data_IF_331014404652
#
_entry.id   IF_331014404652
#
_cell.length_a   1.000
_cell.length_b   1.000
_cell.length_c   1.000
_cell.angle_alpha   90.00
_cell.angle_beta   90.00
_cell.angle_gamma   90.00
#
_symmetry.space_group_name_H-M   'P 1'
#
loop_
_entity.id
_entity.type
_entity.pdbx_description
1 polymer ?
#
# COMPACT_ATOMS: atom_id res chain seq x y z
N UNK A 1 73.06 20.09 30.73
CA UNK A 1 73.46 21.78 30.93
C UNK A 1 72.01 21.79 31.97
N UNK A 2 72.26 22.18 33.26
CA UNK A 2 71.07 22.70 34.43
C UNK A 2 70.51 24.34 33.96
N UNK A 3 69.31 24.43 33.59
CA UNK A 3 68.84 25.37 33.26
C UNK A 3 68.93 25.94 34.87
N UNK A 4 69.32 26.66 35.43
CA UNK A 4 69.01 27.56 36.85
C UNK A 4 68.00 28.79 36.13
N UNK A 5 66.87 28.32 35.94
CA UNK A 5 65.39 29.39 36.03
C UNK A 5 65.13 30.08 37.42
N UNK A 6 65.21 31.23 37.32
CA UNK A 6 64.96 32.18 38.42
C UNK A 6 63.48 31.39 38.91
N UNK A 7 63.14 31.74 40.54
CA UNK A 7 61.50 30.72 41.13
C UNK A 7 60.54 31.22 40.48
N UNK A 8 60.15 32.59 39.88
CA UNK A 8 59.69 32.86 39.17
C UNK A 8 59.55 32.46 37.44
N UNK A 9 60.27 32.01 36.40
CA UNK A 9 60.24 31.92 35.17
C UNK A 9 59.81 30.54 35.52
N UNK A 10 60.37 29.69 36.54
CA UNK A 10 60.02 27.70 36.52
C UNK A 10 58.15 28.47 37.11
N UNK A 11 57.60 29.23 37.85
CA UNK A 11 56.09 29.31 38.00
C UNK A 11 55.38 29.66 36.38
N UNK A 12 55.96 30.57 35.67
CA UNK A 12 55.62 31.05 34.68
C UNK A 12 55.69 30.04 33.64
N UNK A 13 56.57 29.28 33.46
CA UNK A 13 56.86 27.98 32.62
C UNK A 13 55.22 26.85 32.69
N UNK A 14 55.19 26.70 34.24
CA UNK A 14 53.99 25.55 34.52
C UNK A 14 52.93 26.36 34.37
N UNK A 15 52.11 27.37 34.65
CA UNK A 15 51.17 27.85 34.15
C UNK A 15 50.63 27.97 32.91
N UNK A 16 52.17 28.15 31.94
CA UNK A 16 51.92 27.94 30.46
C UNK A 16 51.51 26.45 29.69
N UNK A 17 52.30 25.74 30.70
CA UNK A 17 52.45 23.94 30.48
C UNK A 17 50.59 23.85 30.96
N UNK A 18 50.13 24.28 32.43
CA UNK A 18 48.88 24.23 32.60
C UNK A 18 47.67 24.68 31.44
N UNK A 19 47.84 25.85 30.74
CA UNK A 19 47.35 26.61 30.03
C UNK A 19 47.16 26.05 28.37
N UNK A 20 48.48 25.24 28.09
CA UNK A 20 48.64 24.58 26.84
C UNK A 20 47.79 23.11 27.08
N UNK A 21 47.66 22.46 27.97
CA UNK A 21 47.17 21.37 28.29
C UNK A 21 45.73 21.65 28.76
N UNK A 22 45.12 22.39 29.17
CA UNK A 22 43.90 23.07 29.26
C UNK A 22 43.01 23.62 27.58
N UNK A 23 43.74 23.89 26.94
CA UNK A 23 43.31 24.44 25.64
C UNK A 23 43.52 23.13 24.60
N UNK A 24 44.48 22.48 25.17
CA UNK A 24 43.99 20.57 24.33
C UNK A 24 43.22 19.65 24.11
N UNK A 25 42.53 20.02 25.75
CA UNK A 25 41.73 19.58 26.34
C UNK A 25 39.96 19.70 26.19
N UNK A 26 40.28 20.84 25.87
CA UNK A 26 39.20 21.92 25.28
C UNK A 26 38.87 21.75 23.76
N UNK A 27 39.65 21.55 22.66
CA UNK A 27 39.85 21.06 21.38
C UNK A 27 39.28 19.46 21.17
N UNK A 28 39.73 18.56 22.65
CA UNK A 28 39.36 17.47 22.18
C UNK A 28 37.89 17.36 22.77
N UNK A 29 37.30 17.90 23.71
CA UNK A 29 35.82 17.27 23.75
C UNK A 29 35.46 18.43 23.34
N UNK A 30 35.45 19.15 21.99
CA UNK A 30 34.72 19.82 21.04
C UNK A 30 34.75 18.90 19.85
N UNK A 31 35.74 17.97 19.60
CA UNK A 31 35.62 17.07 18.44
C UNK A 31 34.85 15.78 18.71
N UNK A 32 35.13 15.78 20.27
CA UNK A 32 34.57 14.62 20.82
C UNK A 32 32.62 14.82 20.83
N UNK A 33 32.57 15.99 21.35
CA UNK A 33 31.42 16.21 21.09
C UNK A 33 30.41 16.44 19.84
N UNK A 34 31.18 16.66 18.65
CA UNK A 34 30.94 16.84 17.16
C UNK A 34 31.15 15.43 16.66
N UNK A 35 31.69 14.59 17.20
CA UNK A 35 31.07 12.80 16.98
C UNK A 35 30.08 12.49 17.36
N UNK A 36 30.29 12.75 19.01
CA UNK A 36 28.93 11.89 19.25
C UNK A 36 27.66 13.00 18.75
N UNK A 37 27.30 14.17 18.76
CA UNK A 37 26.40 14.82 17.94
C UNK A 37 25.85 14.44 16.26
N UNK A 38 26.96 14.25 15.59
CA UNK A 38 26.86 13.68 14.45
C UNK A 38 26.57 12.19 14.39
N UNK A 39 26.90 11.29 15.46
CA UNK A 39 26.34 9.94 15.18
C UNK A 39 24.84 9.84 15.79
N UNK A 40 24.60 10.95 17.02
CA UNK A 40 23.03 10.95 17.29
C UNK A 40 22.13 11.15 16.41
N UNK A 41 22.52 12.30 15.22
CA UNK A 41 21.55 13.33 14.13
C UNK A 41 21.85 11.77 13.52
N UNK A 42 22.66 11.12 13.06
CA UNK A 42 22.70 10.08 12.55
C UNK A 42 21.95 8.99 12.76
N UNK A 43 21.52 8.99 13.98
CA UNK A 43 20.62 7.50 14.68
C UNK A 43 19.49 8.15 14.67
N UNK A 44 19.05 9.77 14.79
CA UNK A 44 17.95 9.88 14.43
C UNK A 44 17.31 10.65 13.30
N UNK A 45 18.29 10.60 12.42
CA UNK A 45 17.57 10.48 10.89
C UNK A 45 17.33 8.99 10.70
N UNK A 46 18.19 7.60 10.51
CA UNK A 46 17.80 6.83 10.52
C UNK A 46 16.69 5.72 11.36
N UNK A 47 15.89 6.41 12.53
CA UNK A 47 14.79 6.68 13.43
C UNK A 47 13.63 7.03 12.29
N UNK A 48 13.49 8.57 11.95
CA UNK A 48 12.76 8.54 11.17
C UNK A 48 12.58 8.02 9.84
N UNK A 49 13.47 7.42 9.10
CA UNK A 49 13.30 6.81 8.37
C UNK A 49 12.40 5.32 8.36
N UNK A 50 13.10 4.44 9.50
CA UNK A 50 12.40 3.42 10.02
C UNK A 50 10.62 3.73 10.84
N UNK A 51 10.73 4.78 11.15
CA UNK A 51 9.04 5.38 11.25
C UNK A 51 8.47 5.55 10.11
N UNK A 52 8.65 5.85 8.58
CA UNK A 52 8.07 6.09 7.35
C UNK A 52 7.72 4.73 6.95
N UNK A 53 8.88 4.08 6.92
CA UNK A 53 8.90 2.33 6.34
C UNK A 53 7.73 1.88 6.73
N UNK A 54 8.03 1.84 8.63
CA UNK A 54 7.08 0.85 9.01
C UNK A 54 5.32 1.77 8.79
N UNK A 55 5.45 2.86 9.50
CA UNK A 55 3.97 3.35 8.60
C UNK A 55 3.73 2.69 7.25
N UNK A 56 4.32 2.95 6.56
CA UNK A 56 4.07 2.14 4.81
C UNK A 56 3.77 1.18 4.99
N UNK A 57 4.09 0.02 5.85
CA UNK A 57 3.89 -1.20 6.40
C UNK A 57 2.58 -1.58 7.10
N UNK A 58 2.34 -0.34 7.64
CA UNK A 58 0.86 -0.80 8.23
C UNK A 58 -0.32 -0.04 7.79
N UNK A 59 0.56 0.72 6.64
CA UNK A 59 -0.64 1.13 6.08
C UNK A 59 -0.88 -0.15 4.56
N UNK A 60 -0.13 -0.54 4.34
CA UNK A 60 -0.33 -2.10 3.43
C UNK A 60 -0.76 -3.21 4.29
N UNK A 61 -0.81 -2.92 5.48
CA UNK A 61 -1.69 -4.27 5.97
C UNK A 61 -3.01 -3.83 6.25
N UNK A 62 -3.24 -2.50 6.45
CA UNK A 62 -4.80 -1.83 6.80
C UNK A 62 -5.48 -2.22 5.51
N UNK A 63 -4.95 -1.86 4.20
CA UNK A 63 -5.25 -2.13 2.97
C UNK A 63 -5.69 -3.66 2.64
N UNK A 64 -4.49 -4.42 3.37
CA UNK A 64 -4.68 -6.07 2.67
C UNK A 64 -6.20 -6.16 3.55
N UNK A 65 -6.74 -5.88 4.62
CA UNK A 65 -7.16 -6.06 5.60
C UNK A 65 -8.50 -5.69 4.81
N UNK A 66 -8.75 -4.37 4.34
CA UNK A 66 -9.51 -3.70 3.84
C UNK A 66 -10.07 -4.62 2.02
N UNK A 67 -9.58 -5.25 1.66
CA UNK A 67 -9.47 -6.05 0.81
C UNK A 67 -10.50 -7.51 1.04
N UNK A 68 -10.07 -7.85 2.08
CA UNK A 68 -11.30 -9.03 2.53
C UNK A 68 -12.02 -8.64 2.38
N UNK A 69 -12.38 -7.41 2.95
CA UNK A 69 -13.85 -6.91 3.26
C UNK A 69 -14.75 -5.96 2.20
N UNK A 70 -14.01 -6.38 0.70
CA UNK A 70 -14.30 -5.53 -0.29
C UNK A 70 -16.16 -5.62 -0.72
N UNK A 71 -16.97 -4.86 -0.52
CA UNK A 71 -18.30 -4.83 -1.00
C UNK A 71 -18.55 -3.54 -1.84
N UNK A 72 -19.91 -3.47 -2.00
CA UNK A 72 -20.11 -1.80 -2.44
C UNK A 72 -19.83 -1.05 -1.64
N UNK A 73 -20.46 -0.91 -0.16
CA UNK A 73 -20.20 0.06 1.00
C UNK A 73 -18.89 0.37 1.24
N UNK A 74 -17.43 -0.49 0.85
CA UNK A 74 -16.40 -0.35 0.84
C UNK A 74 -15.39 -0.15 -0.11
N UNK A 75 -15.74 -0.32 -1.46
CA UNK A 75 -15.38 -0.05 -2.68
C UNK A 75 -14.67 1.57 -2.69
N UNK A 76 -14.84 2.44 -1.91
CA UNK A 76 -14.94 3.44 -2.50
C UNK A 76 -13.53 4.47 -0.99
N UNK A 77 -13.33 3.15 0.27
CA UNK A 77 -13.07 3.71 1.27
C UNK A 77 -11.36 2.73 0.65
N UNK A 78 -11.47 1.65 -0.22
CA UNK A 78 -10.67 0.97 -0.95
C UNK A 78 -9.40 1.81 -1.93
N UNK A 79 -10.57 2.42 -2.49
CA UNK A 79 -10.01 2.94 -3.71
C UNK A 79 -9.51 4.67 -3.16
N UNK A 80 -9.82 5.16 -2.31
CA UNK A 80 -9.36 6.47 -1.80
C UNK A 80 -8.00 5.68 -0.79
N UNK A 81 -7.72 4.37 -0.35
CA UNK A 81 -7.24 4.54 0.41
C UNK A 81 -6.04 4.04 -0.45
N UNK A 82 -5.81 3.60 -1.34
CA UNK A 82 -4.99 3.19 -2.86
C UNK A 82 -4.79 4.21 -3.61
N UNK A 83 -5.16 5.33 -3.57
CA UNK A 83 -4.99 6.63 -4.06
C UNK A 83 -3.95 7.37 -3.37
N UNK A 84 -4.50 7.23 -2.12
CA UNK A 84 -3.31 7.85 -0.69
C UNK A 84 -2.51 7.38 -0.91
N UNK A 85 -1.79 6.19 -0.95
CA UNK A 85 -0.80 5.06 -1.10
C UNK A 85 0.26 5.38 -2.36
N UNK A 86 -0.90 5.82 -3.51
CA UNK A 86 -0.22 5.61 -4.65
C UNK A 86 0.54 7.20 -4.74
N UNK A 87 0.36 8.29 -4.49
CA UNK A 87 0.34 9.40 -4.16
C UNK A 87 1.13 9.84 -3.17
N UNK A 88 1.35 9.05 -2.00
CA UNK A 88 2.41 9.66 -1.15
C UNK A 88 3.16 8.41 -0.82
N UNK A 89 3.69 7.21 -0.71
CA UNK A 89 4.34 6.32 -0.47
C UNK A 89 5.75 6.44 -0.87
N UNK A 90 5.63 6.63 -2.78
CA UNK A 90 6.88 6.70 -3.62
C UNK A 90 7.26 8.02 -3.02
N UNK A 91 6.81 9.09 -3.26
CA UNK A 91 7.83 10.53 -2.35
C UNK A 91 7.98 10.62 -0.92
N UNK A 92 7.23 9.58 0.04
CA UNK A 92 7.90 9.58 1.44
C UNK A 92 9.14 8.23 1.22
N UNK A 93 9.36 7.61 0.68
CA UNK A 93 10.41 6.85 0.28
C UNK A 93 11.55 7.47 0.05
N UNK A 94 10.75 8.52 -1.44
CA UNK A 94 12.21 8.66 -1.70
C UNK A 94 12.60 10.18 -1.04
N UNK A 95 11.81 11.25 -0.39
CA UNK A 95 12.43 11.63 0.37
C UNK A 95 13.13 11.00 2.19
N UNK A 96 12.67 10.12 2.19
CA UNK A 96 13.40 9.00 3.08
C UNK A 96 14.75 8.35 2.58
N UNK A 97 14.91 8.34 1.54
CA UNK A 97 16.48 7.93 0.69
C UNK A 97 17.26 9.63 0.74
N UNK A 98 16.64 10.69 -0.02
CA UNK A 98 17.43 11.75 0.26
C UNK A 98 18.39 12.12 1.58
N UNK A 99 17.16 11.48 2.98
CA UNK A 99 17.97 12.20 4.26
C UNK A 99 18.67 11.28 4.43
N UNK A 100 19.32 10.15 4.06
CA UNK A 100 20.15 9.50 4.75
C UNK A 100 21.70 9.71 4.03
N UNK A 101 22.53 9.58 4.67
CA UNK A 101 23.97 9.51 4.21
C UNK A 101 24.69 8.16 3.84
N UNK A 102 23.94 7.15 4.15
CA UNK A 102 24.34 5.88 3.84
C UNK A 102 24.27 5.33 2.57
N UNK A 103 24.99 5.13 2.02
CA UNK A 103 24.65 4.83 -0.04
C UNK A 103 23.86 3.18 0.55
N UNK A 104 24.49 2.60 1.45
CA UNK A 104 24.33 0.97 1.26
C UNK A 104 22.49 1.27 1.80
N UNK A 105 21.71 1.78 2.58
CA UNK A 105 20.67 2.49 2.83
C UNK A 105 19.79 2.52 1.72
N UNK A 106 20.38 3.81 0.93
CA UNK A 106 20.04 4.59 0.30
C UNK A 106 19.42 3.20 -0.97
N UNK A 107 20.59 2.75 -1.06
CA UNK A 107 19.97 1.25 -1.98
C UNK A 107 18.92 0.37 -2.00
N UNK A 108 19.28 0.21 -0.47
CA UNK A 108 17.93 -0.94 -0.09
C UNK A 108 16.28 -0.10 -0.42
N UNK A 109 16.27 1.17 -0.03
CA UNK A 109 15.30 1.92 0.04
C UNK A 109 14.67 1.92 -1.86
N UNK A 110 15.60 2.74 -2.28
CA UNK A 110 15.29 2.56 -3.62
C UNK A 110 14.85 1.46 -4.37
N UNK A 111 15.23 -0.16 -4.16
CA UNK A 111 14.96 -1.87 -4.45
C UNK A 111 13.61 -1.52 -3.90
N UNK A 112 13.21 -0.94 -2.37
CA UNK A 112 12.00 -0.94 -2.36
C UNK A 112 11.34 0.12 -3.03
N UNK A 113 11.27 1.10 -3.46
CA UNK A 113 10.67 1.79 -4.09
C UNK A 113 10.12 1.01 -5.54
N UNK A 114 11.60 0.59 -6.19
CA UNK A 114 11.26 -0.08 -7.43
C UNK A 114 10.49 -1.41 -7.29
N UNK A 115 10.19 -1.73 -5.79
CA UNK A 115 9.28 -3.06 -6.26
C UNK A 115 7.89 -2.38 -5.61
N UNK A 116 7.70 -1.41 -5.24
CA UNK A 116 6.53 -0.75 -4.56
C UNK A 116 5.32 0.20 -5.44
N UNK A 117 6.07 0.33 -6.59
CA UNK A 117 4.97 0.80 -7.80
C UNK A 117 4.21 -0.30 -8.84
N UNK A 118 4.89 -1.45 -9.30
CA UNK A 118 4.75 -2.13 -9.72
C UNK A 118 3.60 -3.19 -8.53
N UNK A 119 3.87 -3.36 -7.66
CA UNK A 119 2.35 -3.61 -6.61
C UNK A 119 1.58 -2.86 -6.34
N UNK A 120 1.39 -1.48 -6.37
CA UNK A 120 0.60 -0.34 -6.47
C UNK A 120 -0.52 -0.89 -7.59
N UNK A 121 0.31 -0.75 -8.40
CA UNK A 121 -0.46 -1.21 -9.84
C UNK A 121 -1.63 -2.48 -10.19
N UNK A 122 -0.67 -3.46 -9.81
CA UNK A 122 -1.63 -4.71 -9.07
C UNK A 122 -2.95 -4.62 -8.47
N UNK A 123 -2.80 -4.08 -7.26
CA UNK A 123 -3.65 -3.69 -6.59
C UNK A 123 -4.80 -2.70 -7.23
N UNK A 124 -4.22 -1.91 -8.34
CA UNK A 124 -5.39 -1.37 -9.09
C UNK A 124 -6.10 -2.06 -9.92
N UNK A 125 -5.26 -2.71 -10.75
CA UNK A 125 -5.53 -3.65 -11.28
C UNK A 125 -6.69 -4.43 -10.79
N UNK A 126 -6.26 -5.48 -9.83
CA UNK A 126 -7.32 -6.30 -9.11
C UNK A 126 -8.45 -5.45 -8.38
N UNK A 127 -8.22 -4.36 -8.43
CA UNK A 127 -9.78 -3.04 -8.00
C UNK A 127 -10.61 -3.14 -8.82
N UNK A 128 -10.19 -2.50 -10.11
CA UNK A 128 -10.72 -2.58 -11.55
C UNK A 128 -11.44 -3.99 -11.90
N UNK A 129 -10.59 -5.25 -11.77
CA UNK A 129 -11.45 -6.42 -11.78
C UNK A 129 -12.68 -6.20 -11.05
N UNK A 130 -12.35 -6.40 -9.47
CA UNK A 130 -13.38 -6.78 -8.92
C UNK A 130 -14.79 -5.59 -8.95
N UNK A 131 -14.09 -4.44 -9.18
CA UNK A 131 -15.57 -3.63 -9.65
C UNK A 131 -16.16 -4.09 -11.36
N UNK A 132 -15.56 -4.45 -11.84
CA UNK A 132 -16.26 -5.22 -13.39
C UNK A 132 -16.71 -6.46 -13.14
N UNK A 133 -16.75 -7.50 -12.26
CA UNK A 133 -16.92 -8.21 -12.11
C UNK A 133 -17.82 -8.32 -11.56
N UNK A 134 -18.40 -7.07 -10.42
CA UNK A 134 -19.70 -7.19 -9.38
C UNK A 134 -19.03 -6.99 -8.18
N UNK A 135 -19.90 -6.05 -7.38
CA UNK A 135 -19.23 -6.12 -5.89
C UNK A 135 -20.16 -6.65 -4.96
N UNK A 136 -21.75 -6.81 -5.65
CA UNK A 136 -22.38 -7.68 -5.13
C UNK A 136 -23.01 -9.19 -6.47
N UNK A 137 -23.40 -9.58 -6.09
CA UNK A 137 -24.39 -11.00 -6.83
C UNK A 137 -24.84 -10.51 -7.74
N UNK A 138 -26.04 -9.24 -7.29
CA UNK A 138 -26.45 -8.84 -8.64
C UNK A 138 -25.88 -7.82 -9.70
N UNK A 139 -24.73 -7.71 -8.56
CA UNK A 139 -24.01 -6.28 -9.91
C UNK A 139 -22.89 -7.04 -10.91
N UNK A 140 -22.89 -6.34 -11.73
CA UNK A 140 -22.06 -6.10 -12.33
C UNK A 140 -21.59 -7.09 -13.82
N UNK A 141 -20.59 -7.72 -14.46
CA UNK A 141 -20.76 -8.88 -15.09
C UNK A 141 -21.44 -10.47 -15.13
N UNK A 142 -21.55 -10.66 -13.57
CA UNK A 142 -22.31 -11.51 -12.87
C UNK A 142 -24.08 -11.43 -12.33
N UNK A 143 -24.10 -9.95 -12.27
CA UNK A 143 -25.70 -10.16 -12.59
C UNK A 143 -26.23 -9.82 -13.75
N UNK A 144 -25.34 -9.77 -14.81
CA UNK A 144 -25.62 -9.76 -15.80
C UNK A 144 -26.13 -10.93 -16.65
N UNK A 145 -25.15 -12.11 -16.43
CA UNK A 145 -25.28 -13.19 -16.61
C UNK A 145 -26.23 -13.89 -16.34
N UNK A 146 -26.63 -13.38 -14.59
CA UNK A 146 -27.80 -14.25 -14.05
C UNK A 146 -29.24 -13.92 -14.80
N UNK A 147 -29.21 -12.43 -15.16
CA UNK A 147 -30.33 -11.37 -15.68
C UNK A 147 -30.36 -12.14 -16.94
N UNK A 148 -29.58 -12.38 -17.71
CA UNK A 148 -29.99 -13.25 -19.42
C UNK A 148 -29.66 -14.73 -19.38
N UNK A 149 -29.63 -15.31 -18.01
CA UNK A 149 -30.20 -16.73 -17.60
C UNK A 149 -31.33 -16.81 -17.15
N UNK A 150 -31.84 -16.07 -16.66
CA UNK A 150 -33.17 -15.81 -16.37
C UNK A 150 -34.11 -15.78 -17.03
N UNK A 151 -33.66 -15.02 -18.55
CA UNK A 151 -34.24 -14.17 -19.19
C UNK A 151 -34.48 -15.59 -20.08
N UNK A 152 -33.63 -16.50 -20.00
CA UNK A 152 -33.89 -17.13 -21.65
C UNK A 152 -34.51 -18.47 -20.74
N UNK A 153 -34.36 -19.16 -19.60
CA UNK A 153 -35.04 -19.65 -18.73
C UNK A 153 -36.67 -19.21 -19.01
N UNK A 154 -37.15 -18.46 -18.74
CA UNK A 154 -38.57 -17.68 -19.32
C UNK A 154 -39.07 -17.70 -20.39
N UNK A 155 -38.23 -17.79 -21.66
CA UNK A 155 -38.44 -18.12 -22.82
C UNK A 155 -38.66 -19.31 -23.16
N UNK A 156 -37.69 -20.18 -22.51
CA UNK A 156 -37.54 -21.65 -22.51
C UNK A 156 -39.39 -22.40 -22.19
N UNK A 157 -39.66 -21.49 -20.89
CA UNK A 157 -40.76 -21.95 -20.04
C UNK A 157 -42.19 -21.52 -21.05
N UNK A 158 -42.44 -20.33 -21.71
CA UNK A 158 -42.91 -20.02 -22.94
C UNK A 158 -43.27 -21.10 -24.09
N UNK A 159 -42.08 -21.48 -24.45
CA UNK A 159 -41.97 -22.58 -25.78
C UNK A 159 -42.77 -23.69 -24.97
N UNK A 160 -42.72 -24.08 -23.80
CA UNK A 160 -42.81 -25.16 -23.08
C UNK A 160 -44.76 -24.67 -23.30
N UNK A 161 -45.33 -24.19 -22.68
CA UNK A 161 -46.42 -23.26 -22.36
C UNK A 161 -47.04 -23.61 -24.09
N UNK A 162 -46.83 -22.58 -25.02
CA UNK A 162 -47.35 -23.32 -26.49
C UNK A 162 -47.13 -24.57 -26.78
N UNK A 163 -46.04 -25.63 -26.41
CA UNK A 163 -46.13 -26.73 -26.95
C UNK A 163 -47.17 -27.67 -26.41
N UNK A 164 -47.88 -27.09 -25.23
CA UNK A 164 -49.16 -27.72 -24.32
C UNK A 164 -50.08 -27.62 -24.97
N UNK A 165 -50.32 -26.28 -25.08
CA UNK A 165 -51.16 -25.70 -25.72
C UNK A 165 -51.33 -25.90 -27.20
N UNK A 166 -50.93 -26.19 -27.76
CA UNK A 166 -51.02 -26.68 -29.36
C UNK A 166 -50.79 -28.49 -29.40
N UNK A 167 -50.72 -28.78 -28.22
CA UNK A 167 -51.16 -30.26 -27.92
C UNK A 167 -52.59 -30.44 -27.78
N UNK A 168 -52.86 -29.54 -26.57
CA UNK A 168 -54.29 -29.38 -26.45
C UNK A 168 -55.33 -28.75 -27.40
N UNK A 169 -54.68 -27.94 -28.09
CA UNK A 169 -55.34 -28.02 -29.89
C UNK A 169 -55.30 -29.18 -30.29
N UNK A 170 -54.74 -29.86 -30.59
CA UNK A 170 -54.46 -31.27 -32.00
C UNK A 170 -55.07 -32.45 -31.13
N UNK A 171 -55.22 -32.38 -29.29
CA UNK A 171 -56.31 -33.52 -29.13
C UNK A 171 -57.57 -33.02 -29.70
N UNK A 172 -58.22 -31.85 -29.32
CA UNK A 172 -59.10 -31.27 -29.41
C UNK A 172 -59.90 -31.54 -31.31
N UNK A 173 -59.04 -31.02 -31.81
CA UNK A 173 -59.04 -31.12 -32.91
C UNK A 173 -59.19 -32.79 -33.54
N UNK A 174 -58.07 -33.61 -33.34
CA UNK A 174 -58.45 -34.70 -33.18
C UNK A 174 -59.42 -35.65 -32.72
N UNK A 175 -59.85 -35.11 -31.71
CA UNK A 175 -61.62 -35.23 -30.97
C UNK A 175 -62.42 -35.11 -32.19
N UNK A 176 -62.58 -33.59 -32.15
CA UNK A 176 -63.80 -33.25 -33.08
C UNK A 176 -63.42 -33.81 -34.31
N UNK A 177 -62.49 -34.65 -35.01
CA UNK A 177 -62.69 -35.11 -36.35
C UNK A 177 -63.03 -36.67 -35.90
N UNK A 178 -62.99 -37.03 -34.68
CA UNK A 178 -63.13 -38.05 -34.43
C UNK A 178 -65.40 -38.48 -34.14
N UNK A 179 -65.67 -37.30 -33.50
CA UNK A 179 -66.43 -37.48 -33.22
C UNK A 179 -67.45 -35.76 -33.26
N UNK A 180 -67.34 -35.43 -35.22
CA UNK A 180 -67.78 -34.50 -35.02
C UNK A 180 -69.38 -34.37 -34.77
N UNK A 181 -68.98 -33.41 -33.53
CA UNK A 181 -70.35 -33.27 -32.91
C UNK A 181 -71.37 -32.59 -34.03
N UNK A 182 -72.43 -32.54 -34.78
CA UNK A 182 -73.47 -32.22 -35.91
C UNK A 182 -74.74 -31.53 -34.46
N UNK A 183 -74.34 -30.19 -35.21
CA UNK A 183 -75.29 -29.18 -34.72
C UNK A 183 -76.69 -29.93 -34.90
#
# INVERSE_FOLDING_TARGET
MSFNLSLRQKLIAVVLGVVLGISSMGLYSTISLGLLTGASEHVMRLGHVTQQVSNLEVQLLQFSKLRETANEETISAIDSALGGLKSNAINQLNTAADNLDDDRAKSLLSDTTTQLEPYLKTLDQWLQVRKSYGLSAQSGTLGQLEEHSAALLSEIEVFGSFAARLREIRAKEKDFLIYPTEE
#
